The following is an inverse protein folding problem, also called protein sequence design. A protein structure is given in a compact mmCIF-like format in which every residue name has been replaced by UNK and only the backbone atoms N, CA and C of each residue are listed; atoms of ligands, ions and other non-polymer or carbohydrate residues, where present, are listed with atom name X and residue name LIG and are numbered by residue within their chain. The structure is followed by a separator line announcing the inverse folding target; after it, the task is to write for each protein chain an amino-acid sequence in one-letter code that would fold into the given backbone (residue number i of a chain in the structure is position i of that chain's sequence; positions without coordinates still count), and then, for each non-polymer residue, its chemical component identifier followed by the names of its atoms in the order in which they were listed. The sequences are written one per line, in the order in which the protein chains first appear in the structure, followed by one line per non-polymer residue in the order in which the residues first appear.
data_IF_834759981212
#
_entry.id   IF_834759981212
#
_cell.length_a   1.000
_cell.length_b   1.000
_cell.length_c   1.000
_cell.angle_alpha   90.00
_cell.angle_beta   90.00
_cell.angle_gamma   90.00
#
_symmetry.space_group_name_H-M   'P 1'
#
loop_
_entity.id
_entity.type
_entity.pdbx_description
1 polymer ?
#
# COMPACT_ATOMS: atom_id res chain seq x y z
N UNK A 1 13.12 45.92 -15.50
CA UNK A 1 12.55 45.53 -16.53
C UNK A 1 12.84 44.07 -17.12
N UNK A 2 11.70 43.94 -17.39
CA UNK A 2 11.91 42.34 -18.36
C UNK A 2 12.13 42.29 -19.66
N UNK A 3 13.51 41.44 -20.24
CA UNK A 3 14.11 41.23 -21.18
C UNK A 3 12.67 41.22 -22.78
N UNK A 4 11.68 40.31 -22.35
CA UNK A 4 10.49 40.13 -23.48
C UNK A 4 9.96 41.48 -23.59
N UNK A 5 9.08 41.82 -24.59
CA UNK A 5 8.13 42.50 -24.86
C UNK A 5 6.85 41.52 -25.76
N UNK A 6 5.89 42.57 -25.53
CA UNK A 6 4.52 41.66 -26.11
C UNK A 6 5.17 41.96 -27.58
N UNK A 7 5.21 42.43 -28.12
CA UNK A 7 5.95 42.46 -29.50
C UNK A 7 6.56 41.82 -30.42
N UNK A 8 7.58 41.28 -29.32
CA UNK A 8 8.61 39.98 -29.99
C UNK A 8 7.49 38.52 -29.55
N UNK A 9 6.81 38.47 -28.66
CA UNK A 9 6.14 37.63 -28.81
C UNK A 9 4.81 37.08 -29.57
N UNK A 10 4.45 38.17 -30.47
CA UNK A 10 3.83 38.51 -31.98
C UNK A 10 4.71 37.81 -32.76
N UNK A 11 5.73 38.08 -33.13
CA UNK A 11 6.91 37.66 -34.00
C UNK A 11 6.78 35.74 -34.18
N UNK A 12 7.49 35.56 -34.94
CA UNK A 12 8.62 34.22 -34.81
C UNK A 12 9.58 34.03 -33.40
N UNK A 13 9.35 33.10 -32.81
CA UNK A 13 10.89 32.96 -31.76
C UNK A 13 11.34 31.54 -32.46
N UNK A 14 12.81 31.51 -32.58
CA UNK A 14 13.69 29.93 -32.53
C UNK A 14 13.23 29.70 -31.24
N UNK A 15 13.24 28.17 -31.61
CA UNK A 15 13.00 27.05 -30.52
C UNK A 15 14.08 27.36 -29.05
N UNK A 16 13.58 27.54 -27.88
CA UNK A 16 14.44 27.61 -27.37
C UNK A 16 14.14 28.19 -25.91
N UNK A 17 14.76 28.60 -24.99
CA UNK A 17 14.25 29.27 -23.74
C UNK A 17 14.82 30.87 -23.85
N UNK A 18 13.90 31.40 -23.96
CA UNK A 18 13.93 33.27 -23.70
C UNK A 18 13.31 33.69 -22.91
N UNK A 19 14.75 34.08 -21.89
CA UNK A 19 14.32 34.94 -20.38
C UNK A 19 13.63 36.18 -20.57
N UNK A 20 12.71 36.33 -19.98
CA UNK A 20 12.43 37.71 -19.48
C UNK A 20 12.82 37.77 -18.14
N UNK A 21 13.73 37.79 -17.20
CA UNK A 21 14.37 38.30 -15.78
C UNK A 21 13.43 37.65 -14.57
N UNK A 22 14.15 37.84 -13.66
CA UNK A 22 13.79 36.49 -12.24
C UNK A 22 13.63 35.65 -12.27
N UNK A 23 13.93 34.64 -13.43
CA UNK A 23 13.89 33.43 -13.38
C UNK A 23 12.54 33.12 -14.16
N UNK A 24 11.78 34.48 -14.52
CA UNK A 24 10.79 33.40 -15.81
C UNK A 24 11.41 33.59 -17.31
N UNK A 25 10.69 32.63 -17.76
CA UNK A 25 11.19 31.86 -19.46
C UNK A 25 10.15 31.81 -20.25
N UNK A 26 10.23 31.98 -21.43
CA UNK A 26 8.94 31.44 -22.23
C UNK A 26 10.15 30.42 -23.07
N UNK A 27 9.62 28.96 -22.90
CA UNK A 27 10.46 27.86 -23.67
C UNK A 27 9.29 27.79 -24.72
N UNK A 28 10.00 27.82 -25.90
CA UNK A 28 9.36 27.67 -27.26
C UNK A 28 10.16 25.75 -27.63
N UNK A 29 9.23 25.26 -28.13
CA UNK A 29 9.15 23.76 -28.73
C UNK A 29 9.88 23.94 -30.00
N UNK A 30 10.71 22.55 -30.41
CA UNK A 30 10.79 22.85 -32.42
C UNK A 30 9.68 22.82 -33.60
N UNK A 31 8.31 22.56 -32.37
CA UNK A 31 6.96 22.15 -32.96
C UNK A 31 6.77 23.92 -33.16
N UNK A 32 6.66 24.51 -32.03
CA UNK A 32 6.71 26.33 -32.00
C UNK A 32 5.51 26.85 -30.64
N UNK A 33 5.55 25.76 -30.02
CA UNK A 33 4.95 25.79 -28.81
C UNK A 33 5.25 26.12 -28.03
N UNK A 34 4.30 27.41 -27.31
CA UNK A 34 5.22 28.42 -26.45
C UNK A 34 4.41 27.95 -24.82
N UNK A 35 5.43 27.99 -23.90
CA UNK A 35 4.94 27.80 -22.64
C UNK A 35 5.99 28.88 -21.41
N UNK A 36 5.26 29.33 -20.69
CA UNK A 36 6.00 30.22 -19.78
C UNK A 36 6.04 29.08 -18.60
N UNK A 37 7.39 29.23 -17.92
CA UNK A 37 8.48 28.73 -16.82
C UNK A 37 9.27 29.50 -15.63
N UNK A 38 8.42 29.69 -14.62
CA UNK A 38 9.15 30.12 -13.61
C UNK A 38 10.38 28.87 -12.86
N UNK A 39 11.73 29.49 -13.44
CA UNK A 39 12.65 28.69 -12.29
C UNK A 39 12.74 28.93 -11.18
N UNK A 40 12.46 28.52 -9.89
CA UNK A 40 13.09 28.89 -8.86
C UNK A 40 14.31 27.87 -8.12
N UNK A 41 14.76 28.42 -6.91
CA UNK A 41 15.75 27.40 -6.30
C UNK A 41 15.71 27.67 -5.02
N UNK A 42 15.54 27.08 -4.23
CA UNK A 42 15.45 26.66 -2.89
C UNK A 42 16.30 25.71 -2.10
N UNK A 43 16.85 25.58 -1.02
CA UNK A 43 17.87 25.03 -0.39
C UNK A 43 18.97 23.91 -1.58
N UNK A 44 19.67 24.59 -2.54
CA UNK A 44 20.29 23.92 -3.70
C UNK A 44 19.81 23.49 -4.38
N UNK A 45 18.14 23.13 -4.76
CA UNK A 45 17.61 22.53 -5.69
C UNK A 45 16.82 23.66 -6.56
N UNK A 46 17.35 23.33 -7.73
CA UNK A 46 16.78 24.07 -9.19
C UNK A 46 15.36 23.19 -9.44
N UNK A 47 14.87 24.09 -9.59
CA UNK A 47 13.25 23.58 -10.09
C UNK A 47 11.83 24.51 -10.80
N UNK A 48 12.18 24.08 -12.26
CA UNK A 48 11.35 24.56 -13.40
C UNK A 48 9.71 24.52 -13.21
N UNK A 49 9.11 25.48 -13.20
CA UNK A 49 7.31 25.54 -12.50
C UNK A 49 6.98 25.92 -13.78
N UNK A 50 5.82 25.23 -14.48
CA UNK A 50 5.32 25.81 -15.90
C UNK A 50 4.25 26.86 -15.22
N UNK A 51 3.74 27.56 -15.57
CA UNK A 51 3.06 28.62 -15.53
C UNK A 51 1.66 28.97 -16.58
N UNK A 52 1.84 28.00 -17.53
CA UNK A 52 0.77 27.97 -18.45
C UNK A 52 1.42 27.84 -19.95
N UNK A 53 -0.14 27.77 -21.02
CA UNK A 53 0.73 28.08 -22.22
C UNK A 53 0.82 30.08 -22.57
N UNK A 54 1.94 30.30 -23.68
CA UNK A 54 1.63 31.55 -23.98
C UNK A 54 0.35 32.18 -24.77
N UNK A 55 -0.34 30.96 -25.11
CA UNK A 55 -1.38 31.25 -26.08
C UNK A 55 -2.97 31.64 -25.33
N UNK A 56 -2.50 31.19 -23.78
CA UNK A 56 -3.71 31.65 -22.56
C UNK A 56 -3.53 32.45 -21.81
N UNK A 57 -2.06 32.63 -21.74
CA UNK A 57 -1.32 33.61 -20.71
C UNK A 57 -0.32 34.69 -20.95
N UNK A 58 -0.65 35.86 -20.94
CA UNK A 58 -0.32 36.89 -21.73
C UNK A 58 0.81 37.01 -20.94
N UNK A 59 2.15 38.19 -21.02
CA UNK A 59 3.22 38.74 -20.88
C UNK A 59 3.33 38.77 -18.97
N UNK A 60 2.29 40.11 -19.06
CA UNK A 60 1.91 40.57 -17.69
C UNK A 60 1.58 39.43 -16.83
N UNK A 61 0.09 38.19 -16.97
CA UNK A 61 -0.18 37.45 -16.57
C UNK A 61 1.05 36.77 -15.83
N UNK A 62 1.77 36.05 -17.27
CA UNK A 62 3.16 35.51 -16.17
C UNK A 62 4.15 35.92 -15.63
N UNK A 63 4.77 37.22 -15.76
CA UNK A 63 5.25 38.19 -14.44
C UNK A 63 4.57 38.00 -13.33
N UNK A 64 3.01 37.99 -13.34
CA UNK A 64 2.45 38.41 -11.92
C UNK A 64 2.38 36.85 -11.29
N UNK A 65 2.45 35.58 -12.31
CA UNK A 65 2.37 34.25 -11.45
C UNK A 65 3.98 34.10 -11.30
N UNK A 66 4.72 34.45 -11.41
CA UNK A 66 6.20 33.95 -11.47
C UNK A 66 6.64 34.90 -10.30
N UNK A 67 5.88 36.21 -9.85
CA UNK A 67 6.05 36.43 -8.20
C UNK A 67 5.42 36.23 -7.11
N UNK A 68 4.04 35.63 -7.50
CA UNK A 68 3.41 34.55 -6.51
C UNK A 68 4.26 33.05 -6.54
N UNK A 69 4.84 32.96 -7.44
CA UNK A 69 5.10 31.61 -7.40
C UNK A 69 6.74 31.41 -6.20
N UNK A 70 7.51 32.44 -6.60
CA UNK A 70 8.46 32.94 -5.73
C UNK A 70 8.43 33.16 -4.58
N UNK A 71 7.08 34.03 -4.28
CA UNK A 71 6.67 34.04 -2.68
C UNK A 71 6.45 33.01 -2.12
N UNK A 72 5.79 32.41 -2.72
CA UNK A 72 5.03 31.03 -1.86
C UNK A 72 6.15 29.92 -1.69
N UNK A 73 7.32 30.05 -2.68
CA UNK A 73 8.86 29.07 -2.49
C UNK A 73 9.40 29.82 -1.08
N UNK A 74 9.65 31.03 -1.20
CA UNK A 74 10.38 31.67 -0.40
C UNK A 74 9.90 31.49 1.42
N UNK A 75 8.45 31.59 1.03
CA UNK A 75 7.77 31.35 2.68
C UNK A 75 7.53 30.03 2.96
N UNK A 76 7.99 28.91 2.22
CA UNK A 76 8.28 27.57 2.23
C UNK A 76 7.11 26.97 1.82
N UNK A 77 6.28 27.26 0.99
CA UNK A 77 5.36 26.38 0.47
C UNK A 77 5.65 26.29 -1.16
N UNK A 78 5.26 24.74 -1.14
CA UNK A 78 5.41 24.27 -2.55
C UNK A 78 4.25 24.27 -3.16
N UNK A 79 4.38 25.47 -4.32
CA UNK A 79 3.16 25.66 -5.20
C UNK A 79 2.35 24.84 -6.22
N UNK A 80 2.97 23.43 -6.42
CA UNK A 80 2.83 22.39 -7.47
C UNK A 80 1.76 21.67 -6.57
N UNK A 81 2.03 21.62 -5.30
CA UNK A 81 1.30 20.88 -4.14
C UNK A 81 0.09 21.71 -3.82
N UNK A 82 0.35 22.84 -3.56
CA UNK A 82 -1.00 24.04 -3.38
C UNK A 82 -2.05 23.71 -4.56
N UNK A 83 -1.54 24.03 -5.59
CA UNK A 83 -2.16 23.91 -6.98
C UNK A 83 -3.04 22.84 -6.72
N UNK A 84 -2.41 21.56 -6.53
CA UNK A 84 -2.83 20.09 -6.27
C UNK A 84 -3.85 20.13 -5.59
N UNK A 85 -3.64 20.45 -4.20
CA UNK A 85 -4.65 20.84 -3.01
C UNK A 85 -5.85 21.59 -3.49
N UNK A 86 -5.90 22.15 -3.49
CA UNK A 86 -6.72 23.33 -4.65
C UNK A 86 -7.53 22.29 -5.67
N UNK A 87 -6.98 21.38 -6.44
CA UNK A 87 -7.52 20.84 -7.21
C UNK A 87 -8.13 19.81 -7.04
N UNK A 88 -8.34 19.48 -5.70
CA UNK A 88 -9.29 18.66 -4.65
C UNK A 88 -8.07 17.00 -4.78
N UNK A 89 -6.92 16.96 -5.26
CA UNK A 89 -6.19 16.17 -4.99
C UNK A 89 -5.51 15.41 -4.05
N UNK A 90 -5.94 14.28 -2.88
CA UNK A 90 -4.97 14.33 -1.65
C UNK A 90 -3.49 13.67 -1.86
N UNK A 91 -3.35 13.59 -0.69
CA UNK A 91 -2.03 13.60 -0.24
C UNK A 91 -1.84 11.80 -0.46
N UNK A 92 -0.79 11.20 -0.57
CA UNK A 92 -1.00 9.99 -0.75
C UNK A 92 -1.11 9.53 1.07
N UNK A 93 -1.18 10.17 2.23
CA UNK A 93 -1.58 9.75 3.25
C UNK A 93 -3.10 10.01 3.68
N UNK A 94 -4.06 11.31 2.84
CA UNK A 94 -5.72 10.99 2.72
C UNK A 94 -6.39 10.29 2.24
N UNK A 95 -5.31 9.49 0.37
CA UNK A 95 -5.87 8.52 -0.30
C UNK A 95 -5.97 7.53 0.38
N UNK A 96 -5.15 6.92 1.15
CA UNK A 96 -5.27 5.94 2.04
C UNK A 96 -5.92 5.77 3.01
N UNK A 97 -5.96 6.70 3.39
CA UNK A 97 -7.11 6.60 4.67
C UNK A 97 -8.49 6.63 4.23
N UNK A 98 -8.98 7.05 2.74
CA UNK A 98 -9.83 7.20 2.27
C UNK A 98 -9.93 5.75 1.71
N UNK A 99 -9.28 4.77 1.09
CA UNK A 99 -9.34 3.45 0.80
C UNK A 99 -9.14 2.64 1.52
N UNK A 100 -8.82 2.93 3.08
CA UNK A 100 -9.28 2.20 3.99
C UNK A 100 -10.78 2.41 5.00
N UNK A 101 -11.33 3.89 4.49
CA UNK A 101 -12.45 3.76 4.78
C UNK A 101 -13.70 2.73 3.79
N UNK A 102 -12.97 2.57 2.44
CA UNK A 102 -13.91 2.42 1.86
C UNK A 102 -14.00 0.62 1.83
N UNK A 103 -12.65 0.04 1.93
CA UNK A 103 -12.36 -1.28 2.09
C UNK A 103 -12.81 -2.02 4.02
N UNK A 104 -12.35 -1.09 4.92
CA UNK A 104 -12.23 -1.92 6.00
C UNK A 104 -13.43 -2.70 6.69
N UNK A 105 -15.01 -2.74 6.02
CA UNK A 105 -16.17 -3.24 5.86
C UNK A 105 -16.01 -4.49 5.43
N UNK A 106 -15.04 -4.93 4.29
CA UNK A 106 -15.69 -5.87 3.39
C UNK A 106 -13.66 -6.85 4.01
N UNK A 107 -13.47 -6.22 5.04
CA UNK A 107 -12.57 -7.37 5.41
C UNK A 107 -12.77 -7.84 6.60
N UNK A 108 -12.55 -9.02 6.63
CA UNK A 108 -13.26 -10.09 7.81
C UNK A 108 -12.47 -9.99 8.94
N UNK A 109 -11.31 -10.17 8.86
CA UNK A 109 -10.52 -10.13 9.66
C UNK A 109 -9.75 -8.53 10.84
N UNK A 110 -10.39 -8.95 11.75
CA UNK A 110 -9.97 -7.53 12.85
C UNK A 110 -8.63 -7.21 12.52
N UNK A 111 -7.82 -8.29 12.60
CA UNK A 111 -6.10 -8.01 12.88
C UNK A 111 -5.70 -7.18 11.28
N UNK A 112 -6.31 -8.03 10.28
CA UNK A 112 -5.87 -7.71 8.97
C UNK A 112 -6.50 -5.97 8.59
N UNK A 113 -7.65 -5.46 9.16
CA UNK A 113 -7.96 -4.61 9.39
C UNK A 113 -7.17 -2.76 10.09
N UNK A 114 -6.85 -3.65 11.12
CA UNK A 114 -5.89 -2.74 12.21
C UNK A 114 -4.51 -2.79 11.60
N UNK A 115 -3.60 -3.73 10.93
CA UNK A 115 -2.68 -3.79 10.32
C UNK A 115 -2.42 -3.09 9.08
N UNK A 116 -3.53 -2.97 8.02
CA UNK A 116 -3.44 -2.58 7.07
C UNK A 116 -2.95 -1.15 6.70
N UNK A 117 -3.49 0.07 7.87
CA UNK A 117 -3.00 1.10 7.91
C UNK A 117 -1.94 1.52 8.84
N UNK A 118 -1.64 0.83 9.87
CA UNK A 118 -0.80 0.87 10.79
C UNK A 118 0.64 0.57 10.04
N UNK A 119 0.73 -0.27 8.71
CA UNK A 119 1.93 -0.51 7.97
C UNK A 119 2.51 1.09 7.01
N UNK A 120 1.41 1.52 6.29
CA UNK A 120 2.03 2.56 5.89
C UNK A 120 1.91 3.24 6.28
N UNK A 121 1.49 3.83 7.82
CA UNK A 121 1.50 4.73 8.64
C UNK A 121 3.37 4.58 9.02
N UNK A 122 3.41 3.16 9.26
CA UNK A 122 4.87 3.17 9.77
C UNK A 122 5.86 2.87 9.04
N UNK A 123 6.05 2.74 7.73
CA UNK A 123 6.82 2.22 6.73
C UNK A 123 6.66 3.20 5.58
N UNK A 124 5.67 3.58 5.06
CA UNK A 124 5.23 4.37 3.85
C UNK A 124 5.11 5.86 4.27
N UNK A 125 4.25 6.41 5.16
CA UNK A 125 3.85 7.78 5.47
C UNK A 125 4.91 9.06 5.69
N UNK A 126 6.04 8.06 6.52
CA UNK A 126 7.69 9.08 6.60
C UNK A 126 8.51 9.59 5.55
N UNK A 127 8.14 8.78 4.14
CA UNK A 127 8.84 8.62 3.00
C UNK A 127 7.74 9.68 2.08
N UNK A 128 6.65 9.15 1.95
CA UNK A 128 5.63 9.69 0.52
C UNK A 128 4.31 10.18 1.39
N UNK A 129 4.09 9.98 2.79
CA UNK A 129 2.42 10.72 3.01
C UNK A 129 2.15 11.95 2.37
N UNK A 130 3.06 12.72 2.84
CA UNK A 130 2.65 14.01 2.65
C UNK A 130 2.61 14.73 1.04
N UNK A 131 3.46 13.78 0.13
CA UNK A 131 3.28 14.14 -1.31
C UNK A 131 2.07 13.88 -2.20
N UNK A 132 1.34 14.47 -2.76
CA UNK A 132 -0.13 14.40 -3.83
C UNK A 132 0.37 12.98 -4.18
N UNK A 133 -1.11 11.92 -4.39
CA UNK A 133 -0.64 10.65 -5.07
C UNK A 133 -0.79 10.68 -6.54
N UNK A 134 -0.98 11.84 -7.37
CA UNK A 134 -0.80 12.25 -8.67
C UNK A 134 0.98 12.36 -8.49
N UNK A 135 1.76 12.71 -7.96
CA UNK A 135 3.08 12.30 -7.92
C UNK A 135 3.93 11.22 -7.30
N UNK A 136 3.39 10.37 -6.99
CA UNK A 136 4.18 9.29 -6.17
C UNK A 136 4.61 8.96 -7.83
N UNK A 137 6.47 8.41 -7.81
CA UNK A 137 7.16 7.83 -8.76
C UNK A 137 7.29 6.60 -8.17
N UNK A 138 8.11 5.64 -9.02
CA UNK A 138 8.22 4.75 -8.72
C UNK A 138 9.74 4.95 -8.01
N UNK A 139 11.00 5.77 -7.91
CA UNK A 139 11.87 5.98 -7.21
C UNK A 139 11.29 5.84 -5.86
N UNK A 140 9.79 6.91 -5.52
CA UNK A 140 9.63 7.00 -4.16
C UNK A 140 8.59 5.91 -3.18
N UNK A 141 8.42 4.74 -4.47
CA UNK A 141 7.97 3.65 -4.00
C UNK A 141 9.07 2.20 -3.66
N UNK A 142 10.39 2.64 -4.09
CA UNK A 142 11.33 1.99 -4.58
C UNK A 142 11.82 2.16 -3.32
N UNK A 143 12.22 3.15 -3.03
CA UNK A 143 12.86 4.22 -1.43
C UNK A 143 12.09 3.62 -0.14
N UNK A 144 10.87 3.68 0.11
CA UNK A 144 9.97 2.97 1.17
C UNK A 144 10.18 1.06 1.05
N UNK A 145 10.30 0.81 0.03
CA UNK A 145 10.73 -0.79 0.16
C UNK A 145 12.10 -0.90 0.55
N UNK A 146 13.00 -0.49 -0.08
CA UNK A 146 13.97 -1.08 -0.15
C UNK A 146 14.62 -1.13 1.37
N UNK A 147 13.98 0.61 2.33
CA UNK A 147 14.25 0.44 3.92
C UNK A 147 14.39 -0.63 4.46
N UNK A 148 12.75 -1.74 4.13
CA UNK A 148 12.61 -2.85 4.72
C UNK A 148 13.33 -3.96 4.08
N UNK A 149 13.40 -3.95 3.14
CA UNK A 149 13.04 -4.82 2.13
C UNK A 149 13.97 -6.51 2.56
N UNK A 150 15.18 -6.64 2.89
CA UNK A 150 16.05 -7.32 3.69
C UNK A 150 15.54 -8.07 4.56
N UNK A 151 15.19 -7.31 6.02
CA UNK A 151 14.64 -7.26 7.38
C UNK A 151 14.17 -8.07 7.40
N UNK A 152 12.92 -6.99 6.58
CA UNK A 152 11.67 -7.61 6.90
C UNK A 152 10.65 -7.50 5.68
N UNK A 153 10.86 -8.61 4.86
CA UNK A 153 10.50 -9.09 3.29
C UNK A 153 8.97 -9.01 3.25
N UNK A 154 8.82 -10.09 3.70
CA UNK A 154 7.08 -9.82 3.94
C UNK A 154 6.31 -8.47 4.23
N UNK A 155 6.72 -7.48 5.51
CA UNK A 155 6.11 -6.82 5.45
C UNK A 155 6.37 -5.77 4.73
N UNK A 156 7.56 -5.81 3.77
CA UNK A 156 7.55 -5.15 2.72
C UNK A 156 6.44 -5.24 1.34
N UNK A 157 6.55 -6.64 1.43
CA UNK A 157 5.97 -7.30 0.06
C UNK A 157 4.22 -6.80 0.51
N UNK A 158 4.03 -6.81 1.59
CA UNK A 158 2.53 -6.05 1.87
C UNK A 158 2.30 -4.54 1.86
N UNK A 159 3.45 -3.96 2.69
CA UNK A 159 3.63 -2.50 2.07
C UNK A 159 3.35 -2.18 0.77
N UNK A 160 3.83 -2.98 0.01
CA UNK A 160 4.30 -2.62 -1.80
C UNK A 160 2.93 -2.89 -2.27
N UNK A 161 2.26 -4.18 -2.36
CA UNK A 161 0.55 -4.23 -2.26
C UNK A 161 -0.42 -3.12 -1.83
N UNK A 162 -0.51 -3.09 -0.36
CA UNK A 162 -1.14 -1.98 -0.10
C UNK A 162 -0.58 -0.30 -0.51
N UNK A 163 0.58 -0.09 -1.17
CA UNK A 163 0.73 1.23 -1.69
C UNK A 163 0.13 1.12 -3.28
N UNK A 164 0.45 -0.11 -4.11
CA UNK A 164 -0.83 -0.15 -5.02
C UNK A 164 -2.07 -0.37 -5.21
N UNK A 165 -2.54 -0.27 -4.15
CA UNK A 165 -3.95 -0.99 -4.12
C UNK A 165 -4.59 1.29 -3.61
N UNK A 166 -3.64 2.16 -3.22
CA UNK A 166 -3.70 3.14 -3.06
C UNK A 166 -3.91 4.00 -4.32
N UNK A 167 -2.76 3.69 -5.16
CA UNK A 167 -2.28 4.41 -6.41
C UNK A 167 -3.40 3.54 -7.64
N UNK A 168 -4.18 2.65 -7.18
CA UNK A 168 -4.93 1.99 -8.30
C UNK A 168 -6.24 2.89 -7.75
N UNK A 169 -7.02 2.83 -6.75
CA UNK A 169 -7.73 3.71 -6.28
C UNK A 169 -7.59 4.99 -6.87
N UNK A 170 -6.55 5.83 -6.97
CA UNK A 170 -6.29 7.34 -7.33
C UNK A 170 -6.30 7.56 -8.68
N UNK A 171 -6.28 6.38 -9.42
CA UNK A 171 -6.44 6.20 -10.65
C UNK A 171 -7.97 6.29 -11.05
N UNK A 172 -8.47 5.29 -10.50
CA UNK A 172 -10.24 5.25 -10.28
C UNK A 172 -11.09 6.31 -10.22
N UNK A 173 -10.14 7.14 -9.17
CA UNK A 173 -10.80 8.59 -8.77
C UNK A 173 -10.39 9.93 -9.74
N UNK A 174 -9.97 9.27 -11.15
CA UNK A 174 -9.46 10.06 -11.51
C UNK A 174 -8.07 11.50 -10.92
N UNK A 175 -7.59 11.14 -10.19
CA UNK A 175 -6.36 11.85 -9.34
C UNK A 175 -5.09 11.84 -9.79
N UNK A 176 -4.81 10.54 -10.78
CA UNK A 176 -3.82 9.84 -11.28
C UNK A 176 -4.07 9.68 -12.77
N UNK A 177 -3.48 9.62 -13.67
CA UNK A 177 -3.24 9.36 -15.28
C UNK A 177 -2.69 7.96 -15.40
N UNK A 178 -1.92 7.43 -14.76
CA UNK A 178 -1.24 6.38 -14.66
C UNK A 178 -0.90 5.40 -13.80
N UNK A 179 -0.79 3.88 -14.04
CA UNK A 179 -0.37 3.47 -12.84
C UNK A 179 1.32 3.72 -12.44
N UNK A 180 2.11 2.70 -11.84
CA UNK A 180 3.09 2.55 -11.26
C UNK A 180 3.71 1.16 -12.43
N UNK A 181 5.03 0.47 -12.36
CA UNK A 181 5.44 0.01 -12.50
C UNK A 181 5.62 -0.83 -11.82
N UNK A 182 5.03 -1.41 -10.65
CA UNK A 182 5.31 -1.85 -9.88
C UNK A 182 6.10 -3.56 -9.87
N UNK A 183 5.92 -4.04 -10.89
CA UNK A 183 6.89 -5.27 -11.18
C UNK A 183 8.43 -4.68 -11.33
N UNK A 184 8.50 -4.00 -12.25
CA UNK A 184 10.15 -3.02 -12.63
C UNK A 184 10.73 -2.71 -10.96
N UNK A 185 9.39 -1.84 -10.05
CA UNK A 185 9.78 -1.61 -9.17
C UNK A 185 10.58 -2.75 -8.38
N UNK A 186 10.10 -4.02 -8.33
CA UNK A 186 10.09 -4.77 -7.58
C UNK A 186 11.40 -5.55 -7.87
N UNK A 187 11.59 -5.89 -9.01
CA UNK A 187 13.20 -6.27 -10.33
C UNK A 187 14.08 -5.27 -9.31
N UNK A 188 14.10 -3.94 -9.65
CA UNK A 188 14.90 -3.12 -9.10
C UNK A 188 15.46 -3.38 -7.48
N UNK A 189 14.56 -4.08 -6.56
CA UNK A 189 15.29 -4.84 -5.26
C UNK A 189 16.44 -5.36 -5.55
N UNK A 190 16.62 -5.95 -4.21
CA UNK A 190 18.46 -7.10 -4.11
C UNK A 190 17.30 -8.14 -4.08
N UNK A 191 18.26 -9.45 -4.23
CA UNK A 191 17.10 -10.67 -4.55
C UNK A 191 17.23 -10.68 -2.75
N UNK A 192 16.41 -11.03 -2.03
CA UNK A 192 16.94 -11.91 -0.68
C UNK A 192 17.02 -13.49 -1.24
N UNK A 193 17.93 -13.53 0.00
CA UNK A 193 18.48 -14.80 -0.10
C UNK A 193 17.45 -15.34 1.09
N UNK A 194 15.92 -15.13 0.87
CA UNK A 194 15.52 -16.42 2.18
C UNK A 194 15.61 -17.42 2.14
N UNK A 195 15.84 -18.47 2.52
CA UNK A 195 15.64 -19.86 3.19
C UNK A 195 14.42 -19.44 4.23
N UNK A 196 13.26 -19.95 2.85
CA UNK A 196 12.16 -20.02 3.96
C UNK A 196 12.42 -21.07 5.07
N UNK A 197 12.29 -20.39 6.52
CA UNK A 197 12.41 -21.59 7.28
C UNK A 197 10.98 -22.33 7.45
N UNK A 198 10.89 -22.96 6.40
CA UNK A 198 9.48 -23.83 6.54
C UNK A 198 9.92 -24.85 7.78
N UNK A 199 8.57 -24.77 8.40
CA UNK A 199 8.51 -25.29 9.90
C UNK A 199 8.95 -26.95 9.72
N UNK A 200 9.52 -27.19 10.58
CA UNK A 200 10.08 -28.80 10.05
C UNK A 200 8.61 -29.94 10.50
N UNK A 201 8.08 -30.69 9.76
CA UNK A 201 7.05 -31.14 9.77
C UNK A 201 7.67 -32.67 10.78
N UNK A 202 6.53 -33.00 11.56
CA UNK A 202 6.68 -34.63 12.09
C UNK A 202 6.93 -35.39 10.79
N UNK A 203 7.69 -36.43 10.38
CA UNK A 203 7.36 -37.47 10.17
C UNK A 203 6.29 -38.37 10.46
N UNK A 204 5.63 -39.03 9.17
CA UNK A 204 4.60 -39.61 10.10
C UNK A 204 4.34 -40.85 10.58
N UNK A 205 5.65 -41.84 10.34
CA UNK A 205 6.02 -42.67 11.35
C UNK A 205 6.20 -42.35 12.89
N UNK A 206 7.04 -40.98 13.22
CA UNK A 206 6.82 -40.36 14.24
C UNK A 206 5.73 -39.95 15.35
N UNK A 207 4.66 -39.96 14.35
CA UNK A 207 3.41 -39.48 15.08
C UNK A 207 2.71 -40.20 15.87
N UNK A 208 2.55 -41.83 15.79
CA UNK A 208 2.06 -42.44 17.17
C UNK A 208 2.82 -42.42 18.38
N UNK A 209 4.13 -42.29 18.54
CA UNK A 209 4.90 -42.02 19.41
C UNK A 209 5.25 -40.97 20.23
N UNK A 210 4.86 -39.43 19.72
CA UNK A 210 4.14 -38.21 19.54
C UNK A 210 3.06 -38.00 20.93
N UNK A 211 1.83 -38.77 19.69
CA UNK A 211 0.67 -38.63 20.56
C UNK A 211 0.47 -39.51 22.07
N UNK A 212 1.89 -41.10 21.81
CA UNK A 212 1.54 -41.67 23.28
C UNK A 212 2.38 -40.84 24.19
N UNK A 213 3.16 -40.15 24.26
CA UNK A 213 4.15 -38.82 25.01
C UNK A 213 3.22 -37.61 25.43
N UNK A 214 2.11 -37.63 24.29
CA UNK A 214 1.44 -36.43 24.30
C UNK A 214 -0.03 -37.16 25.35
N UNK A 215 -0.15 -38.07 25.36
CA UNK A 215 -1.23 -38.73 26.62
C UNK A 215 -0.85 -39.51 27.89
N UNK A 216 0.65 -38.54 28.11
CA UNK A 216 1.45 -38.64 29.37
C UNK A 216 0.51 -37.43 30.16
N UNK A 217 0.63 -36.13 29.82
CA UNK A 217 0.19 -34.84 29.99
C UNK A 217 -1.49 -34.90 30.51
N UNK A 218 -2.08 -35.26 31.90
CA UNK A 218 -3.19 -34.67 32.20
C UNK A 218 -3.72 -32.72 31.48
N UNK A 219 -4.06 -32.72 30.54
CA UNK A 219 -4.84 -31.37 30.31
C UNK A 219 -5.48 -31.08 29.30
N UNK A 220 -6.32 -30.11 29.51
CA UNK A 220 -7.19 -29.44 28.33
C UNK A 220 -6.76 -29.40 26.89
N UNK A 221 -5.40 -28.78 27.02
CA UNK A 221 -4.58 -28.79 25.45
C UNK A 221 -4.06 -29.89 25.51
N UNK A 222 -3.96 -31.01 26.05
CA UNK A 222 -3.29 -32.28 25.12
C UNK A 222 -4.70 -32.74 24.64
N UNK A 223 -5.95 -32.41 25.33
CA UNK A 223 -6.97 -33.29 24.29
C UNK A 223 -7.41 -32.23 23.26
N UNK A 224 -7.17 -31.00 23.03
CA UNK A 224 -7.52 -29.99 22.11
C UNK A 224 -6.63 -30.57 20.85
N UNK A 225 -5.07 -30.37 21.23
CA UNK A 225 -4.07 -31.00 20.51
C UNK A 225 -4.14 -32.40 19.63
N UNK A 226 -4.68 -33.22 20.65
CA UNK A 226 -4.61 -34.95 19.55
C UNK A 226 -5.89 -34.50 19.07
N UNK A 227 -6.99 -33.92 19.25
CA UNK A 227 -8.46 -33.94 18.50
C UNK A 227 -8.00 -33.33 17.21
N UNK A 228 -7.02 -32.18 17.05
CA UNK A 228 -6.48 -31.50 16.24
C UNK A 228 -6.36 -32.13 15.27
N UNK A 229 -4.87 -33.64 15.73
CA UNK A 229 -4.19 -34.37 15.26
C UNK A 229 -5.28 -35.24 14.21
N UNK A 230 -6.18 -35.94 14.82
CA UNK A 230 -7.00 -36.83 14.66
C UNK A 230 -7.64 -36.25 13.45
N UNK A 231 -8.35 -35.31 13.56
CA UNK A 231 -9.02 -34.51 12.90
C UNK A 231 -8.82 -33.41 11.42
N UNK A 232 -7.42 -33.27 11.30
CA UNK A 232 -7.06 -32.45 10.82
C UNK A 232 -7.51 -31.17 10.20
N UNK A 233 -8.47 -30.88 11.60
CA UNK A 233 -8.90 -29.25 11.53
C UNK A 233 -7.89 -28.30 11.85
N UNK A 234 -8.12 -26.64 11.55
CA UNK A 234 -7.30 -25.96 11.88
C UNK A 234 -7.35 -25.23 13.66
N UNK A 235 -6.28 -24.91 13.73
CA UNK A 235 -5.99 -24.90 15.50
C UNK A 235 -7.56 -23.69 16.41
N UNK A 236 -7.25 -22.93 15.44
CA UNK A 236 -8.73 -21.83 15.63
C UNK A 236 -10.11 -22.71 15.89
N UNK A 237 -10.63 -23.68 15.10
CA UNK A 237 -11.23 -24.12 14.69
C UNK A 237 -11.47 -25.76 16.22
N UNK A 238 -10.57 -25.92 16.01
CA UNK A 238 -10.58 -27.16 17.66
C UNK A 238 -10.95 -26.64 18.67
N UNK A 239 -9.91 -24.84 19.14
CA UNK A 239 -9.85 -24.06 20.69
C UNK A 239 -11.42 -23.73 20.57
N UNK A 240 -12.05 -23.38 19.57
CA UNK A 240 -13.40 -22.80 19.54
C UNK A 240 -14.63 -23.75 19.30
N UNK A 241 -14.29 -25.12 19.11
CA UNK A 241 -15.24 -26.32 19.17
C UNK A 241 -16.42 -26.06 19.90
N UNK A 242 -17.83 -26.12 19.90
CA UNK A 242 -19.16 -26.01 21.04
C UNK A 242 -19.44 -27.54 20.52
N UNK A 243 -19.77 -27.89 22.10
CA UNK A 243 -20.75 -29.57 21.82
C UNK A 243 -22.35 -29.72 21.01
N UNK A 244 -23.05 -28.22 21.02
CA UNK A 244 -23.54 -28.17 19.83
C UNK A 244 -23.38 -28.46 18.47
N UNK A 245 -21.65 -28.61 17.84
CA UNK A 245 -21.22 -28.69 17.08
C UNK A 245 -21.30 -30.37 16.36
N UNK A 246 -21.01 -31.16 17.74
CA UNK A 246 -21.27 -32.18 17.78
C UNK A 246 -21.96 -33.29 18.01
N UNK A 247 -22.39 -34.39 16.93
CA UNK A 247 -23.75 -35.21 16.73
C UNK A 247 -22.97 -36.42 17.13
N UNK A 248 -22.79 -36.56 17.91
CA UNK A 248 -22.97 -38.49 18.56
C UNK A 248 -23.08 -39.60 17.84
N UNK A 249 -24.33 -38.93 17.42
CA UNK A 249 -25.10 -40.23 16.65
C UNK A 249 -24.78 -40.59 15.36
N UNK A 250 -24.63 -39.39 14.46
CA UNK A 250 -24.14 -39.27 13.52
C UNK A 250 -22.20 -39.27 13.33
N UNK A 251 -21.44 -39.54 14.43
CA UNK A 251 -20.46 -38.94 14.30
C UNK A 251 -19.83 -37.95 13.53
N UNK A 252 -20.52 -36.80 13.75
CA UNK A 252 -20.19 -35.57 12.71
C UNK A 252 -19.49 -34.11 13.81
N UNK A 253 -18.72 -33.80 13.14
CA UNK A 253 -18.43 -31.97 13.75
C UNK A 253 -18.52 -31.37 12.90
N UNK A 254 -19.53 -30.40 13.19
CA UNK A 254 -20.67 -29.49 11.97
C UNK A 254 -19.66 -28.35 12.55
N UNK A 255 -18.55 -27.66 11.56
CA UNK A 255 -18.07 -26.61 11.46
C UNK A 255 -18.86 -25.48 10.87
N UNK A 256 -19.35 -24.60 11.75
CA UNK A 256 -20.27 -23.39 11.50
C UNK A 256 -19.71 -22.71 10.29
N UNK A 257 -20.07 -22.23 9.10
CA UNK A 257 -19.46 -21.27 8.01
C UNK A 257 -19.05 -19.90 8.35
N UNK A 258 -19.91 -19.69 9.47
CA UNK A 258 -19.12 -18.18 9.87
C UNK A 258 -17.77 -18.38 10.88
N UNK A 259 -17.65 -19.66 11.05
CA UNK A 259 -15.82 -19.92 11.83
C UNK A 259 -15.18 -20.40 10.61
N UNK A 260 -15.84 -20.43 9.48
CA UNK A 260 -14.44 -21.12 8.09
C UNK A 260 -14.14 -19.88 7.48
N UNK A 261 -12.78 -20.59 6.82
CA UNK A 261 -12.06 -19.27 6.86
C UNK A 261 -12.59 -19.14 4.87
N UNK A 262 -13.18 -19.85 4.84
CA UNK A 262 -14.10 -20.09 3.41
C UNK A 262 -15.52 -19.53 3.23
N UNK A 263 -15.98 -19.45 4.23
CA UNK A 263 -17.41 -19.25 4.32
C UNK A 263 -18.49 -20.29 4.17
N UNK A 264 -18.13 -21.48 4.32
CA UNK A 264 -18.44 -22.70 3.97
C UNK A 264 -18.79 -23.37 4.93
N UNK A 265 -19.56 -24.08 5.45
CA UNK A 265 -19.80 -24.73 6.46
C UNK A 265 -18.83 -26.43 6.08
N UNK A 266 -18.28 -26.75 7.26
CA UNK A 266 -17.18 -27.92 6.96
C UNK A 266 -17.70 -29.25 7.81
N UNK A 267 -18.14 -30.19 7.28
CA UNK A 267 -18.59 -31.31 8.43
C UNK A 267 -17.21 -32.40 8.48
N UNK A 268 -16.65 -32.42 9.07
CA UNK A 268 -15.57 -33.72 9.60
C UNK A 268 -16.13 -34.85 10.33
N UNK A 269 -15.78 -35.88 9.85
CA UNK A 269 -16.13 -36.74 10.60
C UNK A 269 -15.42 -37.40 11.37
N UNK A 270 -16.37 -38.43 12.17
CA UNK A 270 -15.23 -38.69 13.93
C UNK A 270 -14.80 -39.83 13.94
N UNK A 271 -13.83 -40.05 13.88
CA UNK A 271 -13.16 -41.86 14.02
C UNK A 271 -13.59 -41.85 15.93
N UNK A 272 -13.07 -43.50 15.93
CA UNK A 272 -13.40 -43.79 17.46
C UNK A 272 -12.44 -43.07 18.29
N UNK A 273 -11.27 -43.17 17.67
CA UNK A 273 -10.38 -42.32 18.80
C UNK A 273 -10.64 -40.91 18.95
N UNK A 274 -11.40 -39.90 17.73
CA UNK A 274 -11.76 -38.69 17.50
C UNK A 274 -12.99 -38.65 19.24
N UNK A 275 -14.31 -39.81 19.14
CA UNK A 275 -15.04 -39.65 20.18
C UNK A 275 -14.20 -40.15 21.59
N UNK A 276 -13.35 -41.09 21.65
CA UNK A 276 -12.81 -40.95 23.20
C UNK A 276 -12.21 -39.72 23.72
N UNK A 277 -11.95 -38.88 22.78
CA UNK A 277 -11.07 -37.39 23.61
C UNK A 277 -12.51 -36.73 23.82
N UNK A 278 -13.25 -36.91 23.07
CA UNK A 278 -14.38 -36.33 23.66
C UNK A 278 -15.08 -36.52 24.75
N UNK A 279 -14.94 -37.45 24.61
CA UNK A 279 -15.85 -38.36 26.23
C UNK A 279 -14.88 -37.88 26.83
N UNK A 280 -13.66 -38.01 26.99
CA UNK A 280 -12.31 -37.71 27.99
C UNK A 280 -12.70 -36.47 28.82
N UNK A 281 -12.92 -35.73 27.60
CA UNK A 281 -13.84 -34.31 27.87
C UNK A 281 -14.75 -33.79 28.86
N UNK A 282 -15.95 -35.15 28.59
CA UNK A 282 -17.20 -35.01 28.91
C UNK A 282 -16.92 -35.65 30.60
N UNK A 283 -16.08 -36.45 30.85
CA UNK A 283 -15.90 -37.02 32.47
C UNK A 283 -14.80 -35.76 33.11
#
# INVERSE_FOLDING_TARGET
MGNLTANMLRGSLKPGRHHDGDGLFLNVTPTGARSWICRVQKSGRRRDIGLGSAKKVSLAQARQRAAEVRSQVEAGIDPVLQRKKAEGIPTFREAAAAVYAENKKSWKNKKHRGQWLTSLQTYAFPKIGDVAVSDIESSHVRDVLIAIWLEKNETARRVRQRIGMVIDWAIAKNYRAHPLPMNAINKSLPKVRNRQNHLAALHYSKVAAFVGKLRERESIGRLAFEFLILTAARSGEVRGALWSEIDLTERTWTIPAERMKADVEHIVPLSDAALDVLSERLR
#
